data_IF_750636910377
#
_entry.id   IF_750636910377
#
_cell.length_a   1.000
_cell.length_b   1.000
_cell.length_c   1.000
_cell.angle_alpha   90.00
_cell.angle_beta   90.00
_cell.angle_gamma   90.00
#
_symmetry.space_group_name_H-M   'P 1'
#
loop_
_entity.id
_entity.type
_entity.pdbx_description
1 polymer ?
#
# COMPACT_ATOMS: atom_id res chain seq x y z
N UNK A 1 -7.92 -4.72 -6.81
CA UNK A 1 -6.97 -4.83 -5.57
C UNK A 1 -5.22 -4.74 -5.61
N UNK A 2 -4.99 -5.98 -6.12
CA UNK A 2 -3.40 -5.94 -6.92
C UNK A 2 -2.79 -4.82 -7.50
N UNK A 3 -3.76 -4.61 -8.53
CA UNK A 3 -3.04 -3.10 -9.28
C UNK A 3 -3.02 -1.94 -8.39
N UNK A 4 -4.13 -2.13 -7.58
CA UNK A 4 -3.57 -0.54 -6.82
C UNK A 4 -2.84 -0.66 -5.78
N UNK A 5 -2.18 -1.92 -5.26
CA UNK A 5 -1.36 -1.75 -4.93
C UNK A 5 0.14 -2.13 -5.69
N UNK A 6 0.36 -2.18 -6.55
CA UNK A 6 1.10 -2.31 -7.57
C UNK A 6 1.48 -0.63 -8.02
N UNK A 7 0.73 0.21 -8.14
CA UNK A 7 0.71 1.55 -8.22
C UNK A 7 1.33 2.27 -6.97
N UNK A 8 1.53 1.66 -5.68
CA UNK A 8 2.40 2.20 -4.57
C UNK A 8 3.33 2.04 -4.35
N UNK A 9 4.40 1.24 -5.54
CA UNK A 9 5.15 1.10 -5.62
C UNK A 9 6.06 2.22 -5.82
N UNK A 10 7.22 3.43 -5.07
CA UNK A 10 8.00 4.15 -5.31
C UNK A 10 8.30 4.08 -6.62
N UNK A 11 9.19 5.19 -7.21
CA UNK A 11 9.19 5.44 -8.62
C UNK A 11 10.73 5.22 -8.67
N UNK A 12 11.10 4.16 -9.93
CA UNK A 12 11.91 3.68 -9.85
C UNK A 12 13.75 4.13 -9.53
N UNK A 13 13.88 5.45 -9.21
CA UNK A 13 14.66 6.31 -8.58
C UNK A 13 14.72 5.34 -6.81
N UNK A 14 14.21 5.17 -6.35
CA UNK A 14 14.22 4.85 -5.06
C UNK A 14 14.83 3.20 -4.77
N UNK A 15 15.65 3.18 -4.68
CA UNK A 15 16.54 1.72 -3.82
C UNK A 15 15.35 1.09 -2.95
N UNK A 16 15.07 -0.25 -3.59
CA UNK A 16 14.47 -1.02 -2.55
C UNK A 16 15.25 -1.29 -0.96
N UNK A 17 14.29 -1.26 -0.27
CA UNK A 17 14.53 -1.04 1.26
C UNK A 17 15.12 0.20 1.73
N UNK A 18 14.50 1.39 1.29
CA UNK A 18 14.11 2.59 1.78
C UNK A 18 12.70 2.48 2.22
N UNK A 19 12.15 3.37 3.40
CA UNK A 19 11.02 4.22 3.80
C UNK A 19 9.88 4.24 2.45
N UNK A 20 10.40 4.54 2.07
CA UNK A 20 9.19 5.00 0.91
C UNK A 20 8.57 3.39 0.02
N UNK A 21 9.12 2.28 0.44
CA UNK A 21 8.67 1.21 0.14
C UNK A 21 7.65 0.54 1.09
N UNK A 22 7.99 1.29 2.40
CA UNK A 22 6.98 0.57 3.41
C UNK A 22 5.90 0.46 3.17
N UNK A 23 4.96 1.19 2.55
CA UNK A 23 3.68 1.03 2.46
C UNK A 23 3.26 0.14 2.02
N UNK A 24 3.42 0.19 0.05
CA UNK A 24 3.51 -0.75 -0.30
C UNK A 24 3.88 -2.60 0.28
N UNK A 25 4.96 -2.60 0.77
CA UNK A 25 5.74 -3.65 1.45
C UNK A 25 4.27 -4.20 2.42
N UNK A 26 4.11 -3.03 3.33
CA UNK A 26 3.02 -3.51 4.29
C UNK A 26 1.72 -4.01 3.58
N UNK A 27 1.10 -3.48 2.95
CA UNK A 27 0.28 -4.28 2.16
C UNK A 27 0.51 -4.95 1.57
N UNK A 28 1.32 -5.37 0.26
CA UNK A 28 1.47 -6.74 -0.13
C UNK A 28 1.91 -7.96 1.23
N UNK A 29 2.39 -7.91 2.04
CA UNK A 29 2.51 -8.78 3.29
C UNK A 29 1.27 -9.11 3.93
N UNK A 30 0.44 -8.09 4.09
CA UNK A 30 -0.94 -8.27 4.88
C UNK A 30 -2.37 -8.73 3.70
N UNK A 31 -2.19 -8.10 2.90
CA UNK A 31 -3.57 -8.43 2.46
C UNK A 31 -3.16 -9.42 0.33
N UNK A 32 -1.71 -9.67 0.63
CA UNK A 32 -1.30 -10.47 -0.86
C UNK A 32 -0.58 -11.60 -0.21
N UNK A 33 0.09 -11.62 0.96
CA UNK A 33 0.58 -13.08 1.39
C UNK A 33 -0.25 -13.37 2.39
N UNK A 34 -1.24 -12.08 2.82
CA UNK A 34 -2.33 -12.96 4.24
C UNK A 34 -1.32 -13.06 5.56
N UNK A 35 -0.16 -12.56 5.16
CA UNK A 35 0.64 -12.66 7.00
C UNK A 35 -0.22 -11.71 7.66
N UNK A 36 -0.16 -12.29 9.01
CA UNK A 36 -0.60 -11.09 9.87
C UNK A 36 0.38 -10.54 10.47
N UNK A 37 -0.39 -9.09 11.36
CA UNK A 37 0.01 -7.83 11.49
C UNK A 37 1.53 -8.15 12.57
N UNK A 38 1.69 -8.97 13.39
CA UNK A 38 3.27 -9.08 14.14
C UNK A 38 4.06 -9.84 13.46
N UNK A 39 3.60 -11.16 12.38
CA UNK A 39 4.61 -11.29 11.60
C UNK A 39 4.88 -10.39 10.34
N UNK A 40 3.81 -9.36 10.00
CA UNK A 40 4.72 -8.11 8.73
C UNK A 40 5.92 -7.31 9.25
N UNK A 41 5.21 -7.29 11.16
CA UNK A 41 6.13 -6.21 11.95
C UNK A 41 7.47 -6.63 11.91
N UNK A 42 7.68 -7.98 11.95
CA UNK A 42 8.85 -8.87 11.98
C UNK A 42 9.78 -8.58 10.77
N UNK A 43 8.94 -9.20 9.44
CA UNK A 43 9.32 -9.20 8.09
C UNK A 43 9.49 -7.94 8.09
N UNK A 44 9.37 -6.43 8.19
CA UNK A 44 9.27 -5.01 7.92
C UNK A 44 11.17 -4.65 8.37
N UNK A 45 10.77 -5.35 9.82
CA UNK A 45 11.77 -4.78 10.72
C UNK A 45 11.48 -3.31 11.52
N UNK A 46 10.02 -3.27 11.67
CA UNK A 46 9.64 -2.26 11.96
C UNK A 46 8.58 -2.57 13.28
N UNK A 47 8.50 -1.12 14.50
CA UNK A 47 7.46 -1.31 15.50
C UNK A 47 6.08 -1.58 14.93
N UNK A 48 5.09 -1.66 15.80
CA UNK A 48 3.82 -1.93 15.59
C UNK A 48 3.36 -0.17 15.23
N UNK A 49 3.67 0.57 16.13
CA UNK A 49 3.46 1.77 15.63
C UNK A 49 3.52 2.58 14.55
N UNK A 50 5.12 2.35 13.85
CA UNK A 50 5.09 2.43 12.64
C UNK A 50 4.60 1.47 10.87
N UNK A 51 4.25 0.23 11.60
CA UNK A 51 3.73 -0.17 10.70
C UNK A 51 1.94 0.69 10.90
N UNK A 52 1.52 0.58 11.76
CA UNK A 52 0.06 1.61 11.68
C UNK A 52 0.14 3.08 10.80
N UNK A 53 1.67 3.21 11.12
CA UNK A 53 1.51 4.20 10.24
C UNK A 53 1.89 4.05 8.83
N UNK A 54 2.25 3.25 8.08
CA UNK A 54 2.61 3.08 7.08
C UNK A 54 1.41 2.74 6.29
N UNK A 55 0.63 1.34 7.01
CA UNK A 55 -0.27 0.70 6.75
C UNK A 55 -1.59 2.09 6.61
N UNK A 56 -1.73 3.33 7.33
CA UNK A 56 -2.95 4.20 7.18
C UNK A 56 -2.39 4.78 6.35
N UNK A 57 -1.17 5.33 5.68
CA UNK A 57 -0.56 6.18 4.97
C UNK A 57 -1.17 5.23 3.44
N UNK A 58 -0.43 4.07 3.04
CA UNK A 58 -0.79 3.33 2.10
C UNK A 58 -2.19 3.14 1.96
N UNK A 59 -2.87 3.06 3.01
CA UNK A 59 -4.29 2.42 2.55
C UNK A 59 -5.13 4.09 2.03
N UNK A 60 -5.14 4.84 2.62
CA UNK A 60 -4.82 6.29 1.85
C UNK A 60 -4.98 6.40 0.07
N UNK A 61 -3.45 6.25 0.24
CA UNK A 61 -3.18 6.46 -1.31
C UNK A 61 -4.11 5.16 -1.72
N UNK A 62 -4.36 4.03 -1.53
CA UNK A 62 -4.45 2.74 -2.52
C UNK A 62 -6.70 3.81 -2.40
N UNK A 63 -7.13 4.29 -1.85
CA UNK A 63 -8.57 4.69 -1.97
C UNK A 63 -8.19 5.84 -2.28
N UNK A 64 -7.26 6.72 -2.69
CA UNK A 64 -7.53 7.15 -3.82
C UNK A 64 -7.89 7.04 -4.99
N UNK A 65 -6.49 5.98 -4.94
CA UNK A 65 -6.60 5.66 -6.56
C UNK A 65 -7.45 4.63 -7.32
N UNK A 66 -7.89 3.82 -6.77
CA UNK A 66 -9.61 2.98 -6.60
C UNK A 66 -10.27 4.32 -7.03
N UNK A 67 -10.86 5.46 -6.27
CA UNK A 67 -11.70 6.68 -6.14
C UNK A 67 -11.66 7.25 -7.39
N UNK A 68 -10.10 8.02 -7.97
CA UNK A 68 -10.04 8.13 -9.04
C UNK A 68 -10.82 7.64 -10.28
N UNK A 69 -10.06 6.26 -9.93
CA UNK A 69 -10.21 4.68 -11.42
C UNK A 69 -11.83 4.64 -11.75
N UNK A 70 -12.50 4.59 -9.97
CA UNK A 70 -14.30 4.36 -10.06
C UNK A 70 -14.88 6.46 -11.08
N UNK A 71 -13.96 7.01 -10.90
CA UNK A 71 -14.43 8.25 -11.53
C UNK A 71 -14.69 8.46 -12.67
N UNK A 72 -13.28 7.94 -13.03
CA UNK A 72 -12.57 7.58 -14.70
C UNK A 72 -13.97 6.68 -15.34
N UNK A 73 -14.11 5.67 -14.69
CA UNK A 73 -14.96 4.55 -15.46
C UNK A 73 -16.50 4.98 -15.08
N UNK A 74 -17.09 5.88 -14.12
CA UNK A 74 -18.57 6.20 -13.89
C UNK A 74 -18.83 6.79 -15.31
N UNK A 75 -20.48 6.18 -15.57
CA UNK A 75 -20.51 6.97 -16.94
C UNK A 75 -21.30 8.15 -16.53
N UNK A 76 -21.20 8.75 -17.38
CA UNK A 76 -21.27 10.60 -17.48
C UNK A 76 -22.70 10.42 -17.14
N UNK A 77 -23.24 11.14 -15.89
CA UNK A 77 -24.71 11.08 -15.91
C UNK A 77 -25.46 11.34 -17.28
N UNK A 78 -26.34 10.64 -17.26
CA UNK A 78 -27.06 11.14 -18.45
C UNK A 78 -28.49 11.89 -18.03
#
# INVERSE_FOLDING_TARGET
MREALEALKPNGTVPFGRPEWLGFRAMWLRYVECLDQDATCRELGVSRASFYRYHRDAFEAITSILWQRYLRHAPAAA
#
